data_IF_469352844579
#
_entry.id   IF_469352844579
#
_cell.length_a   1.000
_cell.length_b   1.000
_cell.length_c   1.000
_cell.angle_alpha   90.00
_cell.angle_beta   90.00
_cell.angle_gamma   90.00
#
_symmetry.space_group_name_H-M   'P 1'
#
loop_
_entity.id
_entity.type
_entity.pdbx_description
1 polymer ?
#
# COMPACT_ATOMS: atom_id res chain seq x y z
N UNK A 1 -1.15 -21.74 18.44
CA UNK A 1 -0.26 -20.76 18.56
C UNK A 1 -0.51 -19.60 19.11
N UNK A 2 0.20 -19.23 20.14
CA UNK A 2 0.15 -18.01 21.03
C UNK A 2 0.15 -16.57 19.42
N UNK A 3 -0.14 -15.57 19.97
CA UNK A 3 -0.16 -14.40 18.87
C UNK A 3 1.24 -13.89 18.50
N UNK A 4 2.33 -14.25 19.74
CA UNK A 4 3.49 -13.71 19.75
C UNK A 4 4.41 -15.18 19.00
N UNK A 5 3.75 -16.09 18.87
CA UNK A 5 4.70 -17.03 18.31
C UNK A 5 4.58 -17.08 16.87
N UNK A 6 3.51 -16.84 16.32
CA UNK A 6 3.10 -16.31 14.92
C UNK A 6 3.62 -14.78 14.29
N UNK A 7 4.09 -13.94 15.36
CA UNK A 7 4.85 -13.07 15.03
C UNK A 7 6.39 -13.05 14.98
N UNK A 8 6.58 -13.84 15.89
CA UNK A 8 8.13 -14.51 16.08
C UNK A 8 8.44 -14.68 14.96
N UNK A 9 7.64 -16.03 14.24
CA UNK A 9 8.08 -16.62 13.05
C UNK A 9 7.91 -15.91 11.63
N UNK A 10 6.74 -14.84 11.51
CA UNK A 10 6.82 -13.31 10.40
C UNK A 10 7.88 -12.79 10.53
N UNK A 11 8.64 -12.32 12.03
CA UNK A 11 9.89 -11.73 12.07
C UNK A 11 11.24 -12.54 11.69
N UNK A 12 11.32 -14.03 12.04
CA UNK A 12 12.33 -14.75 11.81
C UNK A 12 12.71 -14.68 10.27
N UNK A 13 11.51 -15.18 9.42
CA UNK A 13 11.03 -15.04 8.07
C UNK A 13 11.63 -13.53 7.45
N UNK A 14 11.58 -12.78 8.04
CA UNK A 14 11.67 -11.68 7.72
C UNK A 14 13.43 -10.92 7.80
N UNK A 15 13.95 -11.05 8.83
CA UNK A 15 15.26 -11.29 8.71
C UNK A 15 16.37 -12.26 8.57
N UNK A 16 15.45 -13.47 8.86
CA UNK A 16 16.61 -14.71 8.56
C UNK A 16 16.95 -14.83 6.90
N UNK A 17 18.39 -14.99 6.98
CA UNK A 17 19.32 -15.25 5.92
C UNK A 17 19.87 -13.63 5.73
N UNK A 18 19.45 -12.77 6.18
CA UNK A 18 20.06 -11.62 5.94
C UNK A 18 21.03 -10.90 6.72
N UNK A 19 22.24 -10.70 6.46
CA UNK A 19 23.46 -9.44 6.93
C UNK A 19 23.36 -8.32 6.34
N UNK A 20 22.97 -7.22 7.06
CA UNK A 20 22.94 -5.83 7.39
C UNK A 20 24.06 -5.11 8.29
N UNK A 21 24.57 -4.17 7.80
CA UNK A 21 25.23 -3.37 8.76
C UNK A 21 24.10 -2.33 9.53
N UNK A 22 25.12 -2.03 11.10
CA UNK A 22 24.33 -0.93 11.47
C UNK A 22 24.10 0.05 11.13
N UNK A 23 24.35 0.31 10.46
CA UNK A 23 23.94 1.76 9.55
C UNK A 23 22.95 1.94 8.24
N UNK A 24 22.29 0.31 8.48
CA UNK A 24 21.58 0.24 7.51
C UNK A 24 20.39 1.01 8.20
N UNK A 25 19.40 1.54 6.99
CA UNK A 25 18.50 2.22 7.12
C UNK A 25 17.41 1.50 7.71
N UNK A 26 17.54 -0.09 7.65
CA UNK A 26 16.25 -0.83 8.28
C UNK A 26 16.55 -1.06 9.74
N UNK A 27 17.76 -0.92 10.43
CA UNK A 27 18.05 -0.74 11.46
C UNK A 27 17.24 0.01 12.51
N UNK A 28 17.28 1.17 12.21
CA UNK A 28 16.31 2.41 13.02
C UNK A 28 14.76 1.67 12.83
N UNK A 29 14.64 0.68 12.16
CA UNK A 29 12.99 0.39 12.00
C UNK A 29 12.92 -0.91 12.84
N UNK A 30 13.98 -1.47 12.71
CA UNK A 30 13.82 -2.85 14.00
C UNK A 30 13.99 -2.40 15.22
N UNK A 31 14.69 -1.10 15.92
CA UNK A 31 14.48 -0.93 17.03
C UNK A 31 13.07 -0.10 17.50
N UNK A 32 12.27 0.75 16.34
CA UNK A 32 11.18 0.96 16.37
C UNK A 32 10.50 -0.10 17.09
N UNK A 33 10.08 -1.50 16.35
CA UNK A 33 9.81 -2.27 16.33
C UNK A 33 9.82 -2.98 17.62
N UNK A 34 11.02 -3.32 18.29
CA UNK A 34 11.52 -3.67 19.49
C UNK A 34 11.11 -3.03 20.45
N UNK A 35 11.00 -1.09 20.18
CA UNK A 35 10.58 -0.99 21.60
C UNK A 35 9.00 -0.52 21.98
N UNK A 36 8.25 -0.73 20.54
CA UNK A 36 7.09 -0.86 20.82
C UNK A 36 6.36 -2.21 20.82
N UNK A 37 6.93 -3.59 20.89
CA UNK A 37 6.58 -4.37 21.75
C UNK A 37 7.39 -5.36 22.69
N UNK A 38 7.89 -4.58 23.55
CA UNK A 38 8.61 -4.90 24.24
C UNK A 38 7.96 -5.12 25.83
N UNK A 39 6.31 -5.09 25.96
CA UNK A 39 5.67 -5.05 26.77
C UNK A 39 5.02 -6.26 26.93
N UNK A 40 4.82 -6.88 25.57
CA UNK A 40 3.74 -7.81 25.35
C UNK A 40 4.48 -8.93 25.01
N UNK A 41 5.75 -9.82 24.40
CA UNK A 41 6.17 -11.04 24.38
C UNK A 41 6.89 -11.57 25.81
N UNK A 42 6.43 -12.52 25.36
CA UNK A 42 7.16 -13.52 26.43
C UNK A 42 8.76 -13.64 26.36
N UNK A 43 9.07 -14.00 27.39
CA UNK A 43 11.00 -13.90 28.25
C UNK A 43 11.98 -14.44 26.58
N UNK A 44 11.19 -15.65 26.82
CA UNK A 44 11.53 -16.80 25.36
C UNK A 44 11.58 -16.22 24.26
N UNK A 45 10.22 -15.74 23.39
CA UNK A 45 10.21 -14.96 22.49
C UNK A 45 11.24 -14.18 22.26
N UNK A 46 11.40 -13.15 23.31
CA UNK A 46 12.34 -11.80 23.45
C UNK A 46 13.53 -12.12 23.56
N UNK A 47 13.94 -13.01 23.54
CA UNK A 47 15.43 -13.66 23.78
C UNK A 47 15.73 -14.12 22.34
N UNK A 48 14.99 -14.75 21.88
CA UNK A 48 15.63 -14.98 20.73
C UNK A 48 15.01 -14.35 19.60
N UNK A 49 14.25 -12.78 19.51
CA UNK A 49 14.38 -12.03 18.91
C UNK A 49 15.75 -11.09 18.99
N UNK A 50 16.15 -10.89 20.19
CA UNK A 50 17.59 -10.00 20.39
C UNK A 50 18.34 -10.76 19.85
N UNK A 51 18.51 -11.87 19.45
CA UNK A 51 19.59 -12.82 18.74
C UNK A 51 19.75 -12.83 17.48
N UNK A 52 18.92 -12.95 17.09
CA UNK A 52 18.36 -12.95 15.65
C UNK A 52 18.87 -10.94 14.86
N UNK A 53 18.50 -9.97 15.82
CA UNK A 53 19.19 -8.81 15.11
C UNK A 53 20.21 -8.57 15.72
N UNK A 54 20.86 -9.19 16.48
CA UNK A 54 22.32 -9.24 16.52
C UNK A 54 23.10 -10.03 15.64
N UNK A 55 22.55 -10.88 15.23
CA UNK A 55 23.12 -11.62 14.24
C UNK A 55 22.79 -10.99 12.64
N UNK A 56 21.89 -10.52 12.23
CA UNK A 56 21.56 -10.01 11.04
C UNK A 56 22.54 -8.67 11.08
N UNK A 57 22.52 -7.76 12.01
CA UNK A 57 22.84 -6.59 12.14
C UNK A 57 24.60 -6.34 12.56
N UNK A 58 25.10 -7.65 12.90
CA UNK A 58 26.44 -7.63 13.68
C UNK A 58 27.29 -6.51 14.95
N UNK A 59 25.74 -7.16 16.04
CA UNK A 59 25.91 -6.22 16.75
C UNK A 59 25.98 -7.38 18.12
N UNK A 60 26.93 -6.45 19.38
CA UNK A 60 26.48 -7.23 20.46
C UNK A 60 25.26 -7.01 21.45
N UNK A 61 25.17 -7.88 22.11
CA UNK A 61 23.78 -7.69 22.96
C UNK A 61 23.96 -6.07 23.78
N UNK A 62 25.09 -6.24 23.99
CA UNK A 62 25.42 -5.04 25.07
C UNK A 62 24.88 -3.47 24.26
N UNK A 63 25.36 -3.89 23.38
CA UNK A 63 24.93 -2.43 22.19
C UNK A 63 23.48 -2.34 21.65
N UNK A 64 22.89 -3.37 21.66
CA UNK A 64 21.39 -3.79 21.22
C UNK A 64 20.22 -3.29 22.35
N UNK A 65 21.00 -3.49 23.23
CA UNK A 65 19.99 -3.28 24.99
C UNK A 65 20.04 -1.79 24.96
N UNK A 66 21.77 -1.12 24.78
CA UNK A 66 21.85 0.29 24.82
C UNK A 66 21.26 1.01 23.92
N UNK A 67 20.97 0.96 22.31
CA UNK A 67 20.57 1.04 21.13
C UNK A 67 18.44 1.32 21.89
N UNK A 68 18.33 -0.07 22.13
CA UNK A 68 17.09 -0.06 22.38
C UNK A 68 16.85 0.70 23.97
N UNK A 69 17.63 0.73 25.21
CA UNK A 69 17.03 1.59 26.62
C UNK A 69 17.31 2.83 26.11
N UNK A 70 18.23 3.35 24.95
CA UNK A 70 18.53 4.76 24.79
C UNK A 70 17.94 5.36 23.65
N UNK A 71 17.95 6.95 23.85
CA UNK A 71 17.11 7.48 23.03
C UNK A 71 18.24 7.76 21.54
N UNK A 72 18.43 6.54 20.75
CA UNK A 72 19.30 7.12 19.43
C UNK A 72 18.48 7.99 18.77
N UNK A 73 18.69 8.86 18.87
CA UNK A 73 18.68 10.65 17.80
C UNK A 73 19.29 10.03 16.63
N UNK A 74 18.68 9.06 15.68
CA UNK A 74 18.57 8.79 14.57
C UNK A 74 19.02 10.40 14.09
N UNK A 75 20.10 10.71 13.46
CA UNK A 75 20.34 11.81 13.25
C UNK A 75 19.53 12.05 11.59
N UNK A 76 18.42 12.91 11.75
CA UNK A 76 17.06 12.99 10.74
C UNK A 76 18.45 13.03 9.25
N UNK A 77 19.76 13.75 9.61
CA UNK A 77 20.51 14.11 8.41
C UNK A 77 21.48 12.95 7.96
N UNK A 78 20.91 11.78 8.25
CA UNK A 78 21.34 10.70 7.15
C UNK A 78 20.63 10.95 6.05
N UNK A 79 21.28 11.27 5.06
CA UNK A 79 21.03 11.03 3.66
C UNK A 79 21.34 9.75 3.48
N UNK A 80 20.78 8.82 3.83
CA UNK A 80 20.65 6.89 3.25
C UNK A 80 21.05 7.17 1.78
N UNK A 81 21.97 6.44 1.40
CA UNK A 81 22.31 6.21 -0.32
C UNK A 81 20.91 5.36 -0.58
N UNK A 82 20.28 6.01 -1.43
CA UNK A 82 18.86 5.68 -2.16
C UNK A 82 18.82 4.60 -2.70
N UNK A 83 20.32 3.92 -3.21
CA UNK A 83 20.52 3.19 -3.61
C UNK A 83 20.82 1.54 -2.63
N UNK A 84 21.42 2.10 -1.60
CA UNK A 84 21.41 1.11 -1.11
C UNK A 84 19.93 0.89 -0.10
N UNK A 85 18.91 2.07 -0.20
CA UNK A 85 17.49 1.65 1.00
C UNK A 85 16.71 0.70 0.11
N UNK A 86 16.98 1.14 -1.62
CA UNK A 86 16.39 0.40 -2.70
C UNK A 86 16.89 -1.34 -2.81
N UNK A 87 17.92 -1.45 -2.66
CA UNK A 87 18.64 -2.91 -2.73
C UNK A 87 18.11 -3.78 -1.74
N UNK A 88 18.81 -3.07 -0.46
CA UNK A 88 17.96 -3.61 0.83
C UNK A 88 16.43 -3.80 1.26
N UNK A 89 15.36 -2.71 0.40
CA UNK A 89 14.04 -3.01 0.61
C UNK A 89 13.48 -4.30 -0.33
N UNK A 90 14.35 -4.17 -1.34
CA UNK A 90 13.98 -5.30 -2.51
C UNK A 90 14.01 -6.87 -2.03
N UNK A 91 14.77 -7.07 -0.89
CA UNK A 91 15.48 -8.48 0.09
C UNK A 91 13.90 -8.39 1.00
N UNK A 92 13.11 -7.67 0.55
CA UNK A 92 12.36 -7.92 2.02
C UNK A 92 10.67 -8.28 1.34
N UNK A 93 10.64 -8.09 -0.47
CA UNK A 93 9.77 -8.49 -0.82
C UNK A 93 8.51 -9.74 -0.66
N UNK A 94 7.24 -9.97 -0.35
CA UNK A 94 7.32 -10.97 -0.18
C UNK A 94 7.42 -12.15 -0.83
N UNK A 95 7.52 -13.73 -0.69
CA UNK A 95 7.27 -14.39 -1.37
C UNK A 95 5.98 -14.80 -2.39
N UNK A 96 6.28 -15.53 -3.22
CA UNK A 96 5.35 -15.58 -4.63
C UNK A 96 5.03 -14.36 -5.95
N UNK A 97 3.72 -13.99 -6.40
CA UNK A 97 4.15 -12.90 -7.10
C UNK A 97 4.78 -11.73 -6.58
N UNK A 98 4.68 -10.93 -5.50
CA UNK A 98 5.24 -9.65 -5.40
C UNK A 98 6.80 -10.26 -5.58
N UNK A 99 7.68 -10.89 -5.04
CA UNK A 99 8.92 -11.46 -5.42
C UNK A 99 9.28 -11.49 -7.14
N UNK A 100 8.22 -11.98 -7.46
CA UNK A 100 8.63 -12.08 -9.33
C UNK A 100 8.56 -11.16 -9.83
N UNK A 101 7.62 -10.28 -9.63
CA UNK A 101 7.08 -8.77 -9.80
C UNK A 101 8.50 -8.23 -9.72
N UNK A 102 9.08 -7.96 -8.42
CA UNK A 102 10.15 -6.93 -7.70
C UNK A 102 11.56 -7.48 -8.79
N UNK A 103 11.43 -8.46 -8.95
CA UNK A 103 12.47 -9.09 -9.69
C UNK A 103 12.18 -8.86 -11.31
N UNK A 104 11.32 -9.09 -11.62
CA UNK A 104 10.78 -8.85 -13.44
C UNK A 104 11.30 -7.03 -13.43
N UNK A 105 11.30 -6.17 -12.16
CA UNK A 105 10.99 -4.65 -12.32
C UNK A 105 12.30 -4.22 -12.06
N UNK A 106 13.37 -4.97 -11.68
CA UNK A 106 14.44 -4.86 -10.59
C UNK A 106 15.58 -3.70 -11.86
N UNK A 107 15.24 -3.99 -12.54
CA UNK A 107 16.08 -3.22 -13.69
C UNK A 107 15.37 -1.97 -14.61
N UNK A 108 14.38 -2.06 -13.91
CA UNK A 108 13.85 -0.80 -14.23
C UNK A 108 13.94 0.99 -13.16
N UNK A 109 13.85 2.12 -13.93
CA UNK A 109 14.17 3.50 -13.51
C UNK A 109 13.23 3.65 -12.40
N UNK A 110 12.09 3.45 -12.54
CA UNK A 110 11.28 3.70 -10.98
C UNK A 110 11.97 3.42 -9.44
N UNK A 111 11.49 3.72 -8.19
CA UNK A 111 11.92 3.17 -7.04
C UNK A 111 11.19 1.74 -6.50
N UNK A 112 11.70 0.94 -6.18
CA UNK A 112 11.00 -0.47 -5.72
C UNK A 112 9.56 -0.63 -5.07
N UNK A 113 9.30 0.92 -4.02
CA UNK A 113 7.96 1.15 -3.30
C UNK A 113 6.94 1.35 -4.57
N UNK A 114 7.22 1.93 -5.40
CA UNK A 114 6.38 2.13 -6.25
C UNK A 114 5.63 0.80 -7.02
N UNK A 115 6.97 0.20 -7.48
CA UNK A 115 6.67 -1.13 -7.80
C UNK A 115 6.16 -2.23 -6.86
N UNK A 116 6.48 -1.81 -5.66
CA UNK A 116 5.68 -2.89 -4.70
C UNK A 116 4.03 -2.54 -4.27
N UNK A 117 3.55 -1.55 -4.44
CA UNK A 117 2.60 -0.69 -3.91
C UNK A 117 1.82 -1.08 -4.99
N UNK A 118 2.34 -0.77 -6.62
CA UNK A 118 1.62 -0.84 -7.81
C UNK A 118 1.24 -2.64 -7.82
N UNK A 119 2.51 -3.13 -7.27
CA UNK A 119 2.42 -5.13 -7.76
C UNK A 119 0.78 -5.10 -6.38
N UNK A 120 1.07 -4.78 -5.03
CA UNK A 120 -0.15 -5.14 -4.29
C UNK A 120 -1.19 -4.52 -4.46
N UNK A 121 -1.66 -3.56 -5.40
CA UNK A 121 -2.80 -2.89 -5.33
C UNK A 121 -3.68 -3.89 -6.56
N UNK A 122 -2.93 -3.88 -7.52
CA UNK A 122 -3.22 -4.78 -9.34
C UNK A 122 -3.12 -6.23 -8.14
N UNK A 123 -2.53 -6.76 -7.41
CA UNK A 123 -3.15 -7.97 -6.85
C UNK A 123 -4.10 -7.89 -5.90
N UNK A 124 -4.42 -7.15 -5.09
CA UNK A 124 -5.58 -7.05 -4.11
C UNK A 124 -6.59 -7.16 -4.95
N UNK A 125 -6.94 -5.78 -6.29
CA UNK A 125 -7.74 -5.76 -7.09
C UNK A 125 -8.00 -7.41 -8.29
N UNK A 126 -7.18 -8.28 -8.27
CA UNK A 126 -7.15 -9.47 -9.04
C UNK A 126 -7.93 -10.23 -8.17
N UNK A 127 -7.36 -10.50 -6.65
CA UNK A 127 -8.25 -11.28 -6.08
C UNK A 127 -9.49 -10.87 -5.49
N UNK A 128 -10.09 -9.60 -5.63
CA UNK A 128 -11.55 -8.98 -5.34
C UNK A 128 -12.01 -9.92 -4.04
N UNK A 129 -13.27 -10.09 -3.88
CA UNK A 129 -14.21 -10.49 -3.23
C UNK A 129 -13.72 -12.10 -2.51
N UNK A 130 -12.70 -13.05 -3.66
CA UNK A 130 -12.49 -14.60 -3.97
C UNK A 130 -11.93 -14.92 -2.45
N UNK A 131 -11.16 -13.85 -2.04
CA UNK A 131 -10.49 -13.91 -0.67
C UNK A 131 -10.76 -12.77 0.22
N UNK A 132 -10.82 -13.66 1.71
CA UNK A 132 -11.32 -12.35 2.80
C UNK A 132 -11.00 -12.58 4.05
N UNK A 133 -10.00 -11.71 5.03
CA UNK A 133 -10.19 -12.03 6.02
C UNK A 133 -11.74 -11.50 7.08
N UNK A 134 -11.65 -13.03 8.05
CA UNK A 134 -12.79 -13.11 8.80
C UNK A 134 -12.62 -12.44 10.04
N UNK A 135 -13.73 -11.34 10.09
CA UNK A 135 -13.36 -10.34 11.55
C UNK A 135 -14.60 -10.93 12.26
N UNK A 136 -15.20 -11.39 12.00
CA UNK A 136 -16.20 -12.48 12.64
C UNK A 136 -17.84 -11.39 12.71
N UNK A 137 -17.72 -10.27 12.57
CA UNK A 137 -18.80 -9.17 12.57
C UNK A 137 -18.79 -8.96 11.21
N UNK A 138 -17.49 -8.51 10.31
CA UNK A 138 -17.51 -7.91 9.14
C UNK A 138 -16.37 -8.95 8.18
N UNK A 139 -16.44 -8.62 6.72
CA UNK A 139 -15.34 -9.03 6.11
C UNK A 139 -14.22 -8.14 5.70
N UNK A 140 -12.81 -8.36 5.66
CA UNK A 140 -12.29 -7.23 5.21
C UNK A 140 -11.40 -7.81 3.89
N UNK A 141 -11.70 -7.39 2.70
CA UNK A 141 -11.53 -8.07 1.49
C UNK A 141 -9.86 -7.12 1.18
N UNK A 142 -8.86 -7.82 0.61
CA UNK A 142 -7.87 -7.38 0.25
C UNK A 142 -7.44 -6.41 -0.80
N UNK A 143 -8.48 -5.59 -1.35
CA UNK A 143 -9.02 -4.49 -1.90
C UNK A 143 -7.75 -3.49 -1.61
N UNK A 144 -6.86 -2.59 -2.45
CA UNK A 144 -6.07 -2.11 -1.83
C UNK A 144 -6.74 -0.69 -2.05
N UNK A 145 -6.41 0.52 -1.74
CA UNK A 145 -6.19 2.12 -2.10
C UNK A 145 -5.23 2.47 -1.98
N UNK A 146 -4.51 3.09 -3.17
CA UNK A 146 -3.11 3.19 -3.10
C UNK A 146 -2.96 4.62 -3.53
N UNK A 147 -1.87 5.73 -3.31
CA UNK A 147 -1.57 6.80 -4.18
C UNK A 147 0.02 6.99 -3.61
N UNK A 148 0.56 6.69 -5.11
CA UNK A 148 2.42 6.22 -5.14
C UNK A 148 1.88 8.11 -5.42
N UNK A 149 2.99 8.70 -4.16
CA UNK A 149 3.46 10.10 -4.01
C UNK A 149 4.73 10.73 -4.13
N UNK A 150 5.04 11.21 -4.89
CA UNK A 150 6.63 11.35 -5.32
C UNK A 150 6.99 12.97 -6.45
N UNK A 151 8.28 13.35 -6.12
CA UNK A 151 8.38 14.46 -7.38
C UNK A 151 8.34 14.36 -8.31
N UNK A 152 8.26 15.06 -9.44
CA UNK A 152 7.96 14.63 -10.96
C UNK A 152 9.70 14.04 -11.32
N UNK A 153 9.69 13.04 -12.35
CA UNK A 153 10.61 12.66 -12.44
C UNK A 153 11.22 11.72 -12.25
N UNK A 154 10.79 11.10 -10.81
CA UNK A 154 10.88 9.43 -10.21
C UNK A 154 10.43 8.61 -10.92
N UNK A 155 9.64 8.76 -11.96
CA UNK A 155 8.70 7.86 -12.84
C UNK A 155 7.29 6.77 -12.04
N UNK A 156 7.03 7.61 -11.22
CA UNK A 156 6.09 7.06 -10.19
C UNK A 156 4.66 6.33 -11.75
N UNK A 157 4.35 7.37 -12.51
CA UNK A 157 3.51 6.57 -13.52
C UNK A 157 3.69 5.51 -13.99
N UNK A 158 5.19 5.39 -14.56
CA UNK A 158 6.05 4.23 -15.17
C UNK A 158 5.45 3.14 -14.57
N UNK A 159 5.99 3.45 -13.22
CA UNK A 159 6.04 1.96 -12.19
C UNK A 159 4.62 1.36 -12.56
N UNK A 160 3.36 2.23 -12.08
CA UNK A 160 2.08 2.14 -11.71
C UNK A 160 1.71 1.65 -13.46
N UNK A 161 2.19 2.07 -14.77
CA UNK A 161 1.88 1.63 -15.95
C UNK A 161 2.33 -0.12 -16.11
N UNK A 162 3.39 -0.37 -15.64
CA UNK A 162 4.03 -1.42 -15.77
C UNK A 162 3.00 -2.75 -14.98
N UNK A 163 2.58 -2.33 -14.14
CA UNK A 163 1.27 -2.94 -13.46
C UNK A 163 0.17 -2.85 -13.85
N UNK A 164 -0.27 -1.85 -14.69
CA UNK A 164 -1.46 -1.82 -15.53
C UNK A 164 -1.19 -2.36 -16.54
N UNK A 165 -0.24 -2.48 -17.23
CA UNK A 165 -0.04 -3.59 -18.52
C UNK A 165 0.06 -4.66 -18.55
N UNK A 166 0.67 -5.78 -17.48
CA UNK A 166 0.35 -7.07 -16.84
C UNK A 166 -1.26 -7.13 -16.60
N UNK A 167 -2.02 -6.25 -15.80
CA UNK A 167 -3.57 -6.44 -15.93
C UNK A 167 -4.32 -6.52 -16.86
N UNK A 168 -4.06 -5.36 -18.06
CA UNK A 168 -4.47 -5.15 -18.89
C UNK A 168 -4.14 -6.71 -20.23
N UNK A 169 -3.14 -6.84 -20.08
CA UNK A 169 -2.94 -7.93 -21.08
C UNK A 169 -3.29 -9.75 -20.43
N UNK A 170 -3.65 -9.32 -19.59
CA UNK A 170 -3.89 -10.64 -18.37
C UNK A 170 -5.54 -10.85 -18.99
N UNK A 171 -6.46 -9.61 -19.14
CA UNK A 171 -7.97 -9.55 -19.09
C UNK A 171 -8.47 -9.93 -17.88
N UNK A 172 -7.99 -9.90 -16.81
CA UNK A 172 -8.43 -11.02 -15.38
C UNK A 172 -9.71 -10.04 -14.49
N UNK A 173 -9.37 -8.45 -15.08
CA UNK A 173 -10.19 -7.21 -14.31
C UNK A 173 -10.50 -6.27 -15.05
N UNK A 174 -11.34 -5.31 -14.50
CA UNK A 174 -11.81 -4.51 -15.34
C UNK A 174 -10.60 -3.66 -14.81
N UNK A 175 -10.02 -2.71 -15.60
CA UNK A 175 -9.56 -1.15 -15.54
C UNK A 175 -9.80 0.34 -15.81
N UNK A 176 -10.61 0.69 -14.37
CA UNK A 176 -11.14 1.68 -15.07
C UNK A 176 -10.44 3.35 -15.22
N UNK A 177 -10.97 3.47 -16.02
CA UNK A 177 -10.50 4.83 -16.99
C UNK A 177 -10.18 6.55 -16.16
N UNK A 178 -9.37 6.88 -16.35
CA UNK A 178 -8.84 7.95 -15.60
C UNK A 178 -10.40 9.38 -16.06
N UNK A 179 -10.44 9.21 -16.85
CA UNK A 179 -11.46 9.77 -17.06
C UNK A 179 -13.30 9.96 -16.94
N UNK A 180 -13.89 9.48 -15.77
CA UNK A 180 -14.99 8.55 -15.87
C UNK A 180 -16.07 9.76 -15.17
N UNK A 181 -16.80 10.09 -15.54
CA UNK A 181 -18.00 10.66 -14.64
C UNK A 181 -18.48 9.90 -13.33
N UNK A 182 -19.14 10.31 -12.56
CA UNK A 182 -19.76 9.55 -11.69
C UNK A 182 -20.47 8.32 -12.16
N UNK A 183 -21.79 9.20 -13.74
CA UNK A 183 -22.36 8.61 -14.39
C UNK A 183 -21.61 7.32 -14.77
N UNK A 184 -20.93 7.34 -15.89
CA UNK A 184 -20.17 6.32 -16.94
C UNK A 184 -19.93 5.49 -15.78
N UNK A 185 -18.80 5.95 -14.38
CA UNK A 185 -18.45 4.68 -13.83
C UNK A 185 -19.34 3.98 -13.40
N UNK A 186 -20.78 4.49 -12.88
CA UNK A 186 -21.58 3.30 -12.21
C UNK A 186 -22.13 2.47 -13.33
N UNK A 187 -22.27 3.44 -14.78
CA UNK A 187 -22.96 2.44 -15.94
C UNK A 187 -21.93 0.85 -16.14
N UNK A 188 -20.75 1.69 -15.99
CA UNK A 188 -19.21 0.92 -16.36
C UNK A 188 -19.60 -0.54 -15.14
N UNK A 189 -19.92 -0.06 -14.33
CA UNK A 189 -20.08 -1.37 -13.09
C UNK A 189 -20.97 -2.22 -12.70
N UNK A 190 -22.18 -1.83 -13.33
CA UNK A 190 -23.36 -2.08 -13.57
C UNK A 190 -23.20 -4.04 -13.93
N UNK A 191 -22.59 -4.52 -14.68
CA UNK A 191 -22.18 -6.33 -14.55
C UNK A 191 -21.27 -6.56 -13.82
N UNK A 192 -20.06 -5.81 -13.52
CA UNK A 192 -19.14 -6.04 -12.81
C UNK A 192 -18.90 -5.27 -11.90
N UNK A 193 -19.23 -4.88 -10.69
CA UNK A 193 -18.90 -3.71 -10.04
C UNK A 193 -17.54 -4.05 -8.95
N UNK A 194 -16.12 -5.02 -9.59
CA UNK A 194 -15.24 -5.33 -9.20
C UNK A 194 -13.73 -5.10 -10.27
N UNK A 195 -13.13 -4.50 -9.54
CA UNK A 195 -11.73 -3.97 -10.55
C UNK A 195 -10.53 -3.32 -9.76
N UNK A 196 -9.94 -2.35 -11.15
CA UNK A 196 -9.02 -1.02 -10.53
C UNK A 196 -9.50 0.28 -11.06
N UNK A 197 -9.83 1.27 -10.11
CA UNK A 197 -9.65 3.12 -11.08
C UNK A 197 -8.20 3.20 -10.81
N UNK A 198 -7.38 3.50 -12.21
CA UNK A 198 -6.53 3.97 -12.30
C UNK A 198 -6.38 5.51 -12.83
N UNK A 199 -5.45 5.87 -11.99
CA UNK A 199 -5.75 7.35 -12.47
C UNK A 199 -3.97 7.60 -12.17
N UNK A 200 -3.36 7.90 -13.64
CA UNK A 200 -2.00 8.79 -13.30
C UNK A 200 -1.95 10.05 -12.97
N UNK A 201 -2.72 10.58 -13.29
CA UNK A 201 -2.54 12.08 -12.45
C UNK A 201 -4.18 11.94 -11.39
N UNK A 202 -3.84 11.66 -10.25
CA UNK A 202 -5.29 11.57 -9.41
C UNK A 202 -6.17 12.89 -9.28
N UNK A 203 -5.47 14.21 -9.17
CA UNK A 203 -5.44 15.45 -9.63
C UNK A 203 -6.90 15.34 -10.37
N UNK A 204 -6.37 15.13 -11.57
CA UNK A 204 -6.97 15.33 -13.04
C UNK A 204 -8.30 14.80 -12.98
N UNK A 205 -8.76 13.34 -12.28
CA UNK A 205 -9.50 12.41 -12.27
C UNK A 205 -10.78 13.30 -10.95
N UNK A 206 -10.01 14.13 -9.51
CA UNK A 206 -10.71 14.34 -8.78
C UNK A 206 -11.09 15.45 -8.15
N UNK A 207 -10.42 16.52 -9.68
CA UNK A 207 -11.05 17.83 -9.58
C UNK A 207 -12.51 18.58 -9.96
N UNK A 208 -12.80 19.45 -9.24
CA UNK A 208 -14.58 20.32 -9.29
C UNK A 208 -14.81 20.54 -10.81
N UNK A 209 -14.52 19.93 -11.70
CA UNK A 209 -14.98 20.59 -12.94
C UNK A 209 -16.65 19.85 -12.51
N UNK A 210 -17.78 20.70 -12.93
CA UNK A 210 -19.75 20.49 -12.79
C UNK A 210 -19.29 19.42 -13.21
N UNK A 211 -18.95 18.57 -13.69
CA UNK A 211 -19.24 17.25 -14.59
C UNK A 211 -18.80 15.74 -13.50
N UNK A 212 -18.12 16.68 -12.76
CA UNK A 212 -17.15 15.62 -11.56
C UNK A 212 -17.84 15.89 -10.32
N UNK A 213 -18.73 16.33 -9.55
CA UNK A 213 -19.43 16.43 -8.58
C UNK A 213 -20.11 15.39 -8.11
N UNK A 214 -19.47 14.76 -7.44
CA UNK A 214 -20.08 13.20 -6.35
C UNK A 214 -19.11 12.11 -6.61
N UNK A 215 -17.86 12.50 -7.73
CA UNK A 215 -16.97 11.28 -7.73
C UNK A 215 -16.04 10.75 -6.29
N UNK A 216 -15.52 11.50 -5.94
CA UNK A 216 -14.82 11.86 -4.27
C UNK A 216 -15.55 10.78 -3.42
N UNK A 217 -16.84 11.23 -3.30
CA UNK A 217 -17.63 10.53 -2.01
C UNK A 217 -18.61 8.97 -2.84
N UNK A 218 -18.51 8.62 -4.07
CA UNK A 218 -18.57 7.52 -4.77
C UNK A 218 -17.78 7.00 -4.93
N UNK A 219 -16.10 7.17 -5.19
CA UNK A 219 -15.58 6.17 -4.90
C UNK A 219 -14.93 5.71 -3.30
N UNK A 220 -15.05 7.00 -2.22
CA UNK A 220 -15.39 6.72 -0.76
C UNK A 220 -16.01 5.40 -0.43
N UNK A 221 -17.48 5.22 -0.81
CA UNK A 221 -18.38 4.34 -0.37
C UNK A 221 -18.12 3.03 -1.53
N UNK A 222 -17.12 3.34 -2.75
CA UNK A 222 -16.97 1.60 -3.31
C UNK A 222 -15.74 1.41 -2.49
N UNK A 223 -14.66 2.18 -1.95
CA UNK A 223 -13.92 1.38 -1.13
C UNK A 223 -14.46 0.76 -0.14
N UNK A 224 -15.52 0.92 0.69
CA UNK A 224 -16.21 0.08 2.06
C UNK A 224 -16.03 -0.96 1.20
N UNK A 225 -16.18 -1.41 -0.11
CA UNK A 225 -16.30 -2.92 -0.53
C UNK A 225 -17.43 -3.38 -0.05
N UNK A 226 -19.37 -2.39 -0.29
CA UNK A 226 -20.01 -2.88 0.45
C UNK A 226 -20.70 -4.34 -0.70
N UNK A 227 -21.50 -5.10 -0.23
CA UNK A 227 -22.01 -6.54 -0.67
C UNK A 227 -23.32 -5.47 -1.59
N UNK A 228 -23.87 -4.64 -1.09
CA UNK A 228 -24.92 -4.19 -2.18
C UNK A 228 -24.71 -2.87 -1.75
N UNK A 229 -24.70 -1.72 -3.01
CA UNK A 229 -25.14 -0.14 -2.50
C UNK A 229 -25.70 0.29 -3.43
N UNK A 230 -26.90 1.24 -3.07
CA UNK A 230 -27.99 1.74 -4.53
C UNK A 230 -26.92 3.30 -4.86
N UNK A 231 -27.13 3.27 -6.06
CA UNK A 231 -26.39 4.83 -6.58
C UNK A 231 -27.66 5.31 -7.36
N UNK A 232 -27.80 6.38 -7.19
CA UNK A 232 -28.70 7.53 -8.16
C UNK A 232 -29.13 8.53 -7.74
N UNK A 233 -29.79 9.49 -8.23
CA UNK A 233 -31.27 10.38 -7.18
C UNK A 233 -32.41 10.19 -7.86
N UNK A 234 -33.30 10.43 -6.98
CA UNK A 234 -34.75 10.43 -7.34
C UNK A 234 -35.04 10.65 -8.38
N UNK A 235 -34.51 11.56 -9.54
CA UNK A 235 -35.02 11.53 -10.79
C UNK A 235 -34.39 10.39 -11.30
N UNK A 236 -33.48 9.85 -11.31
CA UNK A 236 -32.46 8.39 -11.88
C UNK A 236 -32.81 7.36 -12.10
N UNK A 237 -32.91 6.50 -12.46
CA UNK A 237 -33.37 4.91 -12.31
C UNK A 237 -32.91 4.37 -11.39
N UNK A 238 -32.78 4.14 -10.39
CA UNK A 238 -31.58 3.77 -9.23
C UNK A 238 -31.16 2.37 -10.24
N UNK A 239 -29.68 2.55 -9.54
CA UNK A 239 -28.45 1.40 -10.27
C UNK A 239 -28.01 0.68 -8.66
N UNK A 240 -28.88 -0.49 -8.94
CA UNK A 240 -27.88 -1.18 -7.45
C UNK A 240 -26.62 -2.13 -8.23
N UNK A 241 -25.61 -1.70 -7.44
CA UNK A 241 -23.84 -2.27 -7.77
C UNK A 241 -23.82 -3.82 -6.37
N UNK A 242 -23.57 -4.76 -6.72
CA UNK A 242 -23.29 -6.09 -5.87
C UNK A 242 -21.98 -6.57 -6.05
N UNK A 243 -21.72 -7.17 -4.58
CA UNK A 243 -20.55 -7.78 -5.10
C UNK A 243 -18.97 -6.63 -5.04
N UNK A 244 -19.60 -5.14 -4.90
CA UNK A 244 -18.65 -4.09 -4.96
C UNK A 244 -17.12 -4.34 -4.38
N UNK A 245 -16.20 -4.64 -5.20
CA UNK A 245 -14.96 -4.60 -4.60
C UNK A 245 -13.85 -3.89 -6.03
N UNK A 246 -13.18 -2.62 -5.20
CA UNK A 246 -12.54 -1.81 -5.95
C UNK A 246 -11.10 -0.83 -5.21
N UNK A 247 -10.09 -1.84 -6.19
CA UNK A 247 -9.10 -1.08 -5.35
C UNK A 247 -8.79 -0.20 -6.59
N UNK A 248 -7.76 0.90 -5.84
CA UNK A 248 -7.27 2.27 -6.47
C UNK A 248 -5.79 1.92 -6.59
N UNK A 249 -5.31 2.49 -7.83
CA UNK A 249 -3.64 3.34 -8.33
C UNK A 249 -3.67 4.23 -8.24
N UNK A 250 -3.43 5.50 -7.84
CA UNK A 250 -3.27 6.89 -8.01
C UNK A 250 -1.60 6.95 -7.81
N UNK A 251 -1.29 7.80 -8.78
CA UNK A 251 0.21 8.49 -8.82
C UNK A 251 -0.26 10.11 -8.64
N UNK A 252 0.47 10.60 -8.18
CA UNK A 252 0.34 12.65 -7.79
C UNK A 252 1.98 12.85 -7.08
N UNK A 253 1.80 14.18 -7.18
CA UNK A 253 3.07 15.25 -7.11
C UNK A 253 2.55 15.60 -5.95
N UNK A 254 3.39 15.69 -4.65
CA UNK A 254 3.23 16.57 -3.37
C UNK A 254 2.25 17.94 -3.66
N UNK A 255 2.84 18.67 -4.50
CA UNK A 255 2.61 20.36 -4.58
C UNK A 255 1.32 20.16 -5.64
N UNK A 256 0.96 19.40 -6.30
CA UNK A 256 -0.20 19.00 -7.53
C UNK A 256 -1.66 18.58 -6.19
N UNK A 257 -1.42 17.60 -4.71
CA UNK A 257 -1.83 18.03 -3.96
C UNK A 257 -2.39 18.66 -2.98
N UNK A 258 -1.52 19.91 -2.44
CA UNK A 258 -1.75 20.95 -1.95
C UNK A 258 -2.23 22.06 -2.56
N UNK A 259 -2.15 21.82 -4.27
CA UNK A 259 -2.92 23.39 -4.43
C UNK A 259 -3.97 22.91 -5.23
N UNK A 260 -4.18 21.41 -5.80
CA UNK A 260 -5.42 21.26 -6.54
C UNK A 260 -6.36 19.91 -6.25
N UNK A 261 -6.11 19.43 -4.80
CA UNK A 261 -7.12 18.96 -3.96
C UNK A 261 -8.38 19.92 -3.31
N UNK A 262 -9.42 19.35 -3.72
CA UNK A 262 -10.74 20.08 -3.11
C UNK A 262 -10.57 19.88 -1.48
N UNK A 263 -11.26 21.06 -0.84
CA UNK A 263 -11.41 20.72 0.77
C UNK A 263 -11.91 18.99 1.13
N UNK A 264 -13.16 18.72 0.46
CA UNK A 264 -13.91 17.64 0.31
C UNK A 264 -12.82 16.44 0.50
N UNK A 265 -11.61 16.63 -0.32
CA UNK A 265 -10.47 15.51 -0.44
C UNK A 265 -10.00 15.43 0.73
N UNK A 266 -9.57 16.26 1.43
CA UNK A 266 -8.81 16.35 3.19
C UNK A 266 -9.95 16.10 4.17
N UNK A 267 -10.95 16.35 3.99
CA UNK A 267 -11.80 16.82 5.41
C UNK A 267 -12.54 15.67 5.05
N UNK A 268 -12.97 14.80 4.10
CA UNK A 268 -14.40 13.35 3.94
C UNK A 268 -13.13 12.09 4.02
N UNK A 269 -12.53 12.51 4.63
CA UNK A 269 -11.45 10.96 4.79
C UNK A 269 -11.11 10.18 4.01
N UNK A 270 -11.08 10.61 2.67
CA UNK A 270 -10.35 10.19 1.40
C UNK A 270 -9.28 9.45 1.31
N UNK A 271 -8.53 10.51 2.26
CA UNK A 271 -6.86 10.49 2.22
C UNK A 271 -6.87 9.14 3.08
N UNK A 272 -7.45 9.06 4.21
CA UNK A 272 -7.55 8.09 5.70
C UNK A 272 -7.83 6.83 4.91
N UNK A 273 -8.30 6.49 3.76
CA UNK A 273 -8.89 5.63 3.22
C UNK A 273 -7.92 4.69 2.34
N UNK A 274 -6.75 6.30 1.83
CA UNK A 274 -5.70 5.75 1.03
C UNK A 274 -4.62 5.16 1.88
N UNK A 275 -3.38 3.84 1.24
CA UNK A 275 -2.09 4.41 1.65
C UNK A 275 -1.74 4.93 0.87
N UNK A 276 -0.50 5.84 1.40
CA UNK A 276 0.40 6.75 0.83
C UNK A 276 1.73 6.36 0.79
N UNK A 277 2.10 6.01 -0.35
CA UNK A 277 3.86 6.04 -0.19
C UNK A 277 4.63 7.43 -0.44
N UNK A 278 5.44 7.92 0.39
CA UNK A 278 6.16 8.80 0.00
C UNK A 278 8.02 8.60 -0.18
#
# INVERSE_FOLDING_TARGET
MSDSHLQLEKFRKLLGGTSLSRDSPIYPAVLRFMRAFQGNLESEVREEIVDQIRITFNITEADLRADIAGKVKFKRSLIWDPHQVEKEGAQFAPAGIFKLYIDYTNSSEPPFLFHLFSCLTMTGATIGRRVWFDMAYFKIFPTMATIIVGPSGLKKTTAADIAIGILRDMELIKVYAEKLTPEYLIEDMKDMAQGLIYAPEMIVLLNKKKYMEGIVPLIGRLLDNPERIEVGTISRKKTILTDVAISTLYCSIPDWIITGASEDIFTGGFFARHVTQE
#
